data_IF_442021548767
#
_entry.id   IF_442021548767
#
_cell.length_a   1.000
_cell.length_b   1.000
_cell.length_c   1.000
_cell.angle_alpha   90.00
_cell.angle_beta   90.00
_cell.angle_gamma   90.00
#
_symmetry.space_group_name_H-M   'P 1'
#
loop_
_entity.id
_entity.type
_entity.pdbx_description
1 polymer ?
#
# COMPACT_ATOMS: atom_id res chain seq x y z
N UNK A 1 -5.88 -1.37 18.02
CA UNK A 1 -6.14 -1.61 16.44
C UNK A 1 -4.62 -1.93 15.92
N UNK A 2 -4.80 -3.57 15.42
CA UNK A 2 -3.50 -4.02 14.25
C UNK A 2 -4.44 -3.71 12.73
N UNK A 3 -3.55 -2.99 12.01
CA UNK A 3 -3.54 -2.98 10.09
C UNK A 3 -2.63 -3.31 9.84
N UNK A 4 -2.59 -4.36 9.00
CA UNK A 4 -1.58 -5.16 7.90
C UNK A 4 -1.96 -4.77 6.77
N UNK A 5 -0.51 -4.28 5.60
CA UNK A 5 -1.10 -4.20 4.23
C UNK A 5 0.06 -5.23 3.78
N UNK A 6 -0.17 -5.77 2.21
CA UNK A 6 0.24 -6.33 1.85
C UNK A 6 0.97 -6.57 0.17
N UNK A 7 1.68 -5.74 -0.07
CA UNK A 7 1.56 -6.19 -1.92
C UNK A 7 1.80 -7.65 -2.25
N UNK A 8 1.36 -9.12 -2.76
CA UNK A 8 1.42 -9.94 -2.91
C UNK A 8 1.68 -10.65 -4.20
N UNK A 9 1.74 -9.35 -5.14
CA UNK A 9 2.35 -10.23 -6.58
C UNK A 9 1.32 -11.26 -7.08
N UNK A 10 0.18 -11.16 -7.10
CA UNK A 10 -0.48 -12.34 -7.33
C UNK A 10 -1.25 -13.21 -6.12
N UNK A 11 -2.20 -13.01 -5.76
CA UNK A 11 -2.78 -13.66 -4.51
C UNK A 11 -3.12 -15.49 -4.22
N UNK A 12 -3.16 -15.85 -5.49
CA UNK A 12 -3.41 -17.58 -5.38
C UNK A 12 -1.50 -17.65 -5.55
N UNK A 13 -0.77 -17.16 -6.29
CA UNK A 13 0.46 -17.77 -5.93
C UNK A 13 1.05 -17.61 -4.34
N UNK A 14 0.67 -16.20 -3.26
CA UNK A 14 1.16 -16.01 -2.39
C UNK A 14 0.31 -16.97 -1.14
N UNK A 15 -0.65 -17.43 -1.52
CA UNK A 15 -1.60 -18.59 -0.68
C UNK A 15 -0.52 -19.73 -0.81
N UNK A 16 0.08 -20.42 -1.57
CA UNK A 16 0.69 -21.71 -1.90
C UNK A 16 1.83 -20.95 -0.92
N UNK A 17 2.56 -20.11 -0.70
CA UNK A 17 4.04 -19.25 -0.45
C UNK A 17 3.78 -18.84 1.50
N UNK A 18 2.65 -19.20 2.23
CA UNK A 18 2.21 -19.23 3.62
C UNK A 18 1.52 -17.85 3.94
N UNK A 19 0.72 -17.18 2.63
CA UNK A 19 0.17 -16.08 3.09
C UNK A 19 -1.10 -16.46 4.17
N UNK A 20 -1.81 -17.05 3.93
CA UNK A 20 -3.06 -18.01 5.18
C UNK A 20 -2.01 -17.89 6.50
N UNK A 21 -1.14 -18.65 6.47
CA UNK A 21 -0.09 -19.28 8.06
C UNK A 21 -0.17 -16.96 8.83
N UNK A 22 0.83 -16.42 7.69
CA UNK A 22 0.81 -15.24 8.02
C UNK A 22 -0.39 -14.21 8.54
N UNK A 23 -1.24 -14.72 7.95
CA UNK A 23 -2.49 -13.63 8.32
C UNK A 23 -3.09 -13.91 9.50
N UNK A 24 -2.91 -15.34 9.64
CA UNK A 24 -3.57 -16.21 11.03
C UNK A 24 -2.55 -15.87 11.99
N UNK A 25 -1.45 -16.03 12.07
CA UNK A 25 -0.90 -15.73 13.31
C UNK A 25 -0.40 -13.93 13.65
N UNK A 26 -0.96 -12.92 13.00
CA UNK A 26 -0.64 -11.87 13.21
C UNK A 26 -1.93 -11.52 13.74
N UNK A 27 -3.06 -12.01 13.10
CA UNK A 27 -4.15 -11.95 13.52
C UNK A 27 -5.12 -10.12 13.81
N UNK A 28 -4.17 -9.95 12.29
CA UNK A 28 -4.93 -8.51 12.31
C UNK A 28 -6.49 -8.10 12.21
N UNK A 29 -6.84 -7.03 12.34
CA UNK A 29 -8.02 -6.40 12.63
C UNK A 29 -8.67 -6.04 11.25
N UNK A 30 -7.62 -5.73 10.58
CA UNK A 30 -7.67 -5.43 9.23
C UNK A 30 -7.09 -5.94 8.47
N UNK A 31 -6.59 -6.45 7.43
CA UNK A 31 -6.15 -6.69 6.01
C UNK A 31 -6.24 -5.93 4.80
N UNK A 32 -5.22 -5.66 4.22
CA UNK A 32 -5.59 -5.11 3.00
C UNK A 32 -4.25 -5.57 2.18
N UNK A 33 -4.45 -5.91 0.55
CA UNK A 33 -3.90 -6.60 -0.09
C UNK A 33 -3.77 -5.63 -1.59
N UNK A 34 -2.79 -5.38 -2.03
CA UNK A 34 -2.61 -4.67 -3.77
C UNK A 34 -1.76 -6.20 -4.42
N UNK A 35 -2.28 -5.65 -5.63
CA UNK A 35 -1.86 -6.72 -7.05
C UNK A 35 -2.42 -8.61 -6.43
N UNK A 36 -3.68 -7.99 -6.60
CA UNK A 36 -4.65 -9.81 -6.33
C UNK A 36 -4.38 -10.92 -7.43
N UNK A 37 -4.73 -9.81 -8.61
CA UNK A 37 -3.85 -10.56 -10.03
C UNK A 37 -4.70 -11.41 -10.17
N UNK A 38 -6.67 -11.23 -9.40
CA UNK A 38 -7.53 -12.16 -9.43
C UNK A 38 -9.12 -11.57 -9.53
N UNK A 39 -9.96 -12.24 -10.36
CA UNK A 39 -10.86 -11.94 -9.88
C UNK A 39 -11.89 -12.76 -9.06
N UNK A 40 -12.74 -11.87 -8.07
CA UNK A 40 -13.33 -12.46 -6.73
C UNK A 40 -13.87 -14.04 -6.82
N UNK A 41 -14.26 -13.92 -7.79
CA UNK A 41 -15.47 -15.49 -8.03
C UNK A 41 -13.74 -16.52 -8.49
N UNK A 42 -12.55 -16.10 -8.77
CA UNK A 42 -11.43 -17.17 -8.66
C UNK A 42 -10.82 -17.67 -7.21
N UNK A 43 -11.36 -17.30 -6.26
CA UNK A 43 -11.24 -17.32 -4.88
C UNK A 43 -12.04 -18.41 -4.61
N UNK A 44 -11.23 -19.71 -4.59
CA UNK A 44 -11.16 -20.91 -3.81
C UNK A 44 -11.12 -21.10 -2.07
N UNK A 45 -10.80 -19.79 -1.55
CA UNK A 45 -10.33 -19.42 -0.37
C UNK A 45 -11.58 -18.33 0.59
N UNK A 46 -11.49 -18.81 1.90
CA UNK A 46 -12.49 -17.75 2.48
C UNK A 46 -11.65 -17.29 4.03
N UNK A 47 -11.48 -16.39 4.33
CA UNK A 47 -10.80 -15.69 5.58
C UNK A 47 -11.60 -16.01 6.59
N UNK A 48 -11.77 -17.08 7.69
CA UNK A 48 -12.88 -16.90 8.98
C UNK A 48 -13.07 -15.86 9.68
N UNK A 49 -13.62 -14.56 10.12
CA UNK A 49 -13.98 -13.86 10.83
C UNK A 49 -13.93 -12.76 10.00
N UNK A 50 -13.23 -12.49 8.65
CA UNK A 50 -13.74 -11.23 7.92
C UNK A 50 -14.76 -11.35 7.16
N UNK A 51 -14.88 -10.13 6.86
CA UNK A 51 -15.59 -9.46 5.85
C UNK A 51 -14.08 -9.42 4.83
N UNK A 52 -15.21 -9.46 3.45
CA UNK A 52 -14.55 -9.33 2.16
C UNK A 52 -14.87 -8.06 1.52
N UNK A 53 -13.62 -7.58 0.71
CA UNK A 53 -14.16 -6.17 -0.07
C UNK A 53 -12.81 -6.40 -1.31
N UNK A 54 -13.35 -6.58 -2.63
CA UNK A 54 -12.76 -6.89 -3.78
C UNK A 54 -12.73 -5.65 -4.77
N UNK A 55 -11.56 -5.22 -5.35
CA UNK A 55 -11.86 -4.27 -5.99
C UNK A 55 -10.69 -4.40 -7.34
N UNK A 56 -11.12 -5.53 -8.48
CA UNK A 56 -10.59 -5.90 -9.24
C UNK A 56 -10.37 -5.17 -10.67
N UNK A 57 -9.37 -5.42 -11.34
CA UNK A 57 -9.26 -4.70 -12.82
C UNK A 57 -10.24 -5.44 -13.51
N UNK A 58 -10.52 -4.50 -14.63
CA UNK A 58 -11.17 -5.00 -15.86
C UNK A 58 -10.23 -6.40 -16.53
N UNK A 59 -9.29 -5.95 -17.18
CA UNK A 59 -7.81 -6.78 -17.56
C UNK A 59 -7.62 -7.79 -16.61
N UNK A 60 -7.72 -9.40 -16.56
CA UNK A 60 -7.55 -10.08 -16.20
C UNK A 60 -6.29 -10.50 -15.81
N UNK A 61 -6.17 -11.24 -14.31
CA UNK A 61 -4.73 -11.19 -14.22
C UNK A 61 -3.60 -10.12 -14.05
N UNK A 62 -4.20 -8.86 -14.07
CA UNK A 62 -3.39 -7.71 -13.84
C UNK A 62 -3.90 -6.92 -12.28
N UNK A 63 -3.24 -6.08 -11.89
CA UNK A 63 -3.31 -5.28 -10.71
C UNK A 63 -4.55 -5.56 -9.76
N UNK A 64 -5.61 -4.93 -9.27
CA UNK A 64 -6.10 -5.35 -8.42
C UNK A 64 -5.98 -5.36 -6.73
N UNK A 65 -7.11 -4.85 -5.81
CA UNK A 65 -6.90 -4.40 -4.75
C UNK A 65 -8.17 -5.59 -3.77
N UNK A 66 -7.85 -5.55 -2.26
CA UNK A 66 -8.74 -6.47 -1.37
C UNK A 66 -8.23 -5.79 0.10
N UNK A 67 -9.69 -5.68 0.61
CA UNK A 67 -9.75 -5.49 2.00
C UNK A 67 -10.42 -6.90 2.93
N UNK A 68 -9.07 -7.02 3.97
CA UNK A 68 -10.02 -8.03 4.70
C UNK A 68 -10.43 -7.71 6.51
N UNK A 69 -11.54 -7.35 6.51
CA UNK A 69 -12.10 -6.61 8.44
C UNK A 69 -12.34 -7.52 8.94
N UNK A 70 -11.57 -7.52 10.19
CA UNK A 70 -13.04 -8.31 11.36
C UNK A 70 -14.37 -7.61 11.56
N UNK A 71 -14.19 -6.00 11.58
CA UNK A 71 -15.69 -4.90 11.61
C UNK A 71 -15.95 -4.52 10.46
N UNK A 72 -17.16 -5.02 10.24
CA UNK A 72 -17.43 -4.44 9.00
C UNK A 72 -17.63 -2.68 8.71
N UNK A 73 -17.67 -2.32 8.04
CA UNK A 73 -17.45 -0.89 7.69
C UNK A 73 -18.67 -0.30 7.28
N UNK A 74 -19.14 0.82 7.56
CA UNK A 74 -20.32 1.61 7.10
C UNK A 74 -20.99 1.64 5.92
N UNK A 75 -19.37 1.92 5.31
CA UNK A 75 -19.90 1.90 3.93
C UNK A 75 -18.72 1.09 2.99
N UNK A 76 -18.63 0.94 1.82
CA UNK A 76 -17.19 0.95 1.33
C UNK A 76 -17.62 1.31 -0.17
N UNK A 77 -16.29 2.04 -1.18
CA UNK A 77 -16.25 2.77 -2.37
C UNK A 77 -15.14 2.46 -2.86
N UNK A 78 -15.34 2.06 -4.08
CA UNK A 78 -14.48 1.35 -5.33
C UNK A 78 -13.62 2.73 -6.52
N UNK A 79 -12.54 2.80 -6.40
CA UNK A 79 -11.90 3.84 -7.27
C UNK A 79 -12.02 4.89 -6.75
N UNK A 80 -11.97 6.10 -7.60
CA UNK A 80 -11.46 7.57 -7.11
C UNK A 80 -12.92 8.48 -7.83
N UNK A 81 -13.85 7.64 -8.55
CA UNK A 81 -14.84 8.16 -9.10
C UNK A 81 -14.07 8.75 -10.41
N UNK A 82 -13.20 8.43 -10.89
CA UNK A 82 -13.39 8.85 -12.48
C UNK A 82 -12.78 7.37 -13.53
N UNK A 83 -13.85 7.33 -14.24
CA UNK A 83 -13.40 5.96 -15.44
C UNK A 83 -12.41 5.36 -15.81
N UNK A 84 -11.52 6.52 -15.90
CA UNK A 84 -10.09 6.68 -16.84
C UNK A 84 -8.98 5.86 -15.98
N UNK A 85 -9.59 5.88 -14.32
CA UNK A 85 -8.74 5.89 -13.31
C UNK A 85 -8.84 4.23 -12.32
N UNK A 86 -9.98 4.26 -12.50
CA UNK A 86 -10.92 3.26 -11.67
C UNK A 86 -10.78 1.78 -12.51
N UNK A 87 -10.75 1.82 -13.89
CA UNK A 87 -10.34 0.41 -14.98
C UNK A 87 -9.45 -0.77 -13.84
N UNK A 88 -8.76 -0.16 -13.65
CA UNK A 88 -7.31 -0.90 -12.59
C UNK A 88 -7.54 -1.69 -11.23
N UNK A 89 -8.79 -1.42 -10.73
CA UNK A 89 -8.96 -1.86 -9.27
C UNK A 89 -7.76 -1.24 -8.14
N UNK A 90 -7.77 -0.23 -8.66
CA UNK A 90 -6.16 0.48 -7.68
C UNK A 90 -6.66 0.90 -6.17
N UNK A 91 -8.07 1.11 -5.78
CA UNK A 91 -8.35 1.62 -4.92
C UNK A 91 -9.67 1.56 -4.15
N UNK A 92 -9.57 1.18 -2.87
CA UNK A 92 -10.67 0.59 -2.15
C UNK A 92 -10.87 1.52 -0.44
N UNK A 93 -12.03 2.29 -0.72
CA UNK A 93 -12.28 3.22 0.66
C UNK A 93 -13.03 2.60 1.49
N UNK A 94 -12.78 1.87 2.50
CA UNK A 94 -13.38 1.22 3.79
C UNK A 94 -13.43 2.86 4.80
N UNK A 95 -15.42 3.23 4.70
CA UNK A 95 -15.58 3.69 5.71
C UNK A 95 -15.74 3.34 7.62
N UNK A 96 -15.27 3.42 8.31
CA UNK A 96 -15.37 2.98 9.86
C UNK A 96 -15.78 4.46 10.48
N UNK A 97 -16.18 4.02 12.05
CA UNK A 97 -17.04 5.09 12.67
C UNK A 97 -16.00 6.23 13.23
N UNK A 98 -15.06 5.72 13.37
CA UNK A 98 -14.10 7.09 13.48
C UNK A 98 -12.43 7.37 12.38
N UNK A 99 -12.93 6.83 11.17
CA UNK A 99 -11.75 6.88 10.05
C UNK A 99 -12.09 6.45 8.96
N UNK A 100 -11.87 6.88 7.93
CA UNK A 100 -11.73 6.37 6.75
C UNK A 100 -10.19 5.60 6.16
N UNK A 101 -9.97 4.35 5.74
CA UNK A 101 -9.14 3.30 5.50
C UNK A 101 -9.07 3.42 3.94
N UNK A 102 -8.01 4.00 3.18
CA UNK A 102 -8.18 3.45 1.88
C UNK A 102 -6.61 2.97 1.23
N UNK A 103 -7.06 1.67 1.25
CA UNK A 103 -6.17 0.50 0.36
C UNK A 103 -6.05 0.92 -1.12
N UNK A 104 -4.89 1.23 -1.56
CA UNK A 104 -4.16 1.92 -2.70
C UNK A 104 -2.92 1.07 -2.85
N UNK A 105 -3.08 0.85 -4.64
CA UNK A 105 -2.10 -0.12 -4.92
C UNK A 105 -1.53 1.18 -6.24
N UNK A 106 -0.82 2.51 -6.07
CA UNK A 106 -0.59 3.52 -7.04
C UNK A 106 0.25 2.90 -8.38
N UNK A 107 -0.18 3.36 -9.57
CA UNK A 107 0.44 3.44 -11.09
C UNK A 107 2.32 3.35 -10.71
N UNK A 108 2.61 2.35 -11.51
CA UNK A 108 4.03 1.84 -11.70
C UNK A 108 4.62 3.00 -12.66
N UNK A 109 5.53 4.13 -12.48
CA UNK A 109 5.97 5.01 -13.73
C UNK A 109 6.32 3.69 -15.15
N UNK A 110 6.30 2.99 -14.93
CA UNK A 110 7.23 1.78 -16.05
C UNK A 110 8.59 1.77 -16.09
N UNK A 111 9.38 0.78 -16.69
CA UNK A 111 10.72 1.01 -17.47
C UNK A 111 10.47 1.84 -18.55
N UNK A 112 11.42 3.31 -18.54
CA UNK A 112 11.25 3.91 -19.30
C UNK A 112 10.59 5.03 -19.02
N UNK A 113 10.08 4.86 -17.95
CA UNK A 113 8.91 6.11 -17.18
C UNK A 113 7.74 6.58 -18.30
N UNK A 114 7.22 5.70 -19.47
CA UNK A 114 6.06 5.50 -20.24
C UNK A 114 4.72 5.94 -19.71
N UNK A 115 4.96 5.45 -18.56
CA UNK A 115 3.74 5.88 -17.53
C UNK A 115 4.03 7.00 -16.49
N UNK A 116 4.46 7.62 -16.59
CA UNK A 116 5.01 8.72 -15.80
C UNK A 116 4.15 10.09 -16.09
N UNK A 117 3.89 10.20 -16.73
CA UNK A 117 2.74 11.55 -16.64
C UNK A 117 1.10 11.13 -16.23
N UNK A 118 0.92 9.87 -16.70
CA UNK A 118 -0.57 9.11 -16.59
C UNK A 118 -0.29 9.39 -14.91
N UNK A 119 0.65 8.88 -13.77
CA UNK A 119 1.15 8.72 -12.46
C UNK A 119 0.83 10.06 -12.10
N UNK A 120 1.30 10.96 -12.62
CA UNK A 120 1.38 12.40 -12.27
C UNK A 120 -0.04 12.85 -11.60
N UNK A 121 -0.86 12.88 -13.03
CA UNK A 121 -2.14 12.86 -12.70
C UNK A 121 -2.91 12.33 -11.83
N UNK A 122 -2.65 10.66 -11.84
CA UNK A 122 -3.19 10.26 -10.81
C UNK A 122 -3.01 10.48 -9.51
N UNK A 123 -1.63 10.78 -9.34
CA UNK A 123 -1.23 11.09 -7.92
C UNK A 123 -1.58 12.12 -7.48
N UNK A 124 -2.45 13.53 -8.53
CA UNK A 124 -2.69 14.63 -7.96
C UNK A 124 -4.62 14.39 -7.64
N UNK A 125 -5.06 13.88 -8.75
CA UNK A 125 -6.29 13.31 -8.47
C UNK A 125 -6.88 12.59 -7.05
N UNK A 126 -6.02 11.41 -6.44
CA UNK A 126 -5.95 10.72 -5.19
C UNK A 126 -5.50 11.82 -4.11
N UNK A 127 -4.34 12.73 -3.89
CA UNK A 127 -3.96 13.50 -3.17
C UNK A 127 -5.42 14.32 -2.65
N UNK A 128 -6.42 14.52 -4.01
CA UNK A 128 -7.33 15.85 -3.73
C UNK A 128 -8.51 14.93 -2.93
N UNK A 129 -9.00 13.59 -3.77
CA UNK A 129 -9.75 12.40 -3.08
C UNK A 129 -9.56 12.72 -1.53
N UNK A 130 -8.66 11.99 -0.71
CA UNK A 130 -7.87 11.72 0.28
C UNK A 130 -7.92 12.36 1.19
N UNK A 131 -7.98 13.94 0.82
CA UNK A 131 -8.52 15.03 1.69
C UNK A 131 -9.50 15.66 2.32
N UNK A 132 -10.32 15.60 0.82
CA UNK A 132 -11.78 15.54 0.49
C UNK A 132 -12.45 14.65 1.61
N UNK A 133 -11.75 13.68 1.93
CA UNK A 133 -12.03 12.49 3.24
C UNK A 133 -11.77 12.46 4.43
N UNK A 134 -10.52 13.67 4.17
CA UNK A 134 -9.98 13.80 5.51
C UNK A 134 -10.58 15.24 6.12
N UNK A 135 -11.36 15.98 5.48
CA UNK A 135 -12.32 17.11 5.99
C UNK A 135 -13.03 17.04 6.49
N UNK A 136 -13.71 15.24 6.75
CA UNK A 136 -14.94 14.90 7.53
C UNK A 136 -14.57 13.54 8.47
N UNK A 137 -13.50 13.06 8.22
CA UNK A 137 -12.91 12.19 9.23
C UNK A 137 -11.51 11.35 9.04
N UNK A 138 -10.75 11.61 10.05
CA UNK A 138 -9.34 10.95 9.42
C UNK A 138 -8.83 10.16 8.93
N UNK A 139 -8.02 9.84 7.72
CA UNK A 139 -7.71 8.53 6.53
C UNK A 139 -6.68 7.89 7.24
N UNK A 140 -6.55 6.94 6.91
CA UNK A 140 -5.72 6.27 6.61
C UNK A 140 -5.42 5.32 5.50
N UNK A 141 -4.17 5.95 4.92
CA UNK A 141 -3.70 4.82 3.55
C UNK A 141 -3.08 3.99 3.59
N UNK A 142 -2.98 2.82 2.91
CA UNK A 142 -1.89 1.86 3.30
C UNK A 142 -2.15 1.38 1.82
N UNK A 143 -0.67 0.70 1.78
CA UNK A 143 -0.34 0.25 0.39
C UNK A 143 1.12 0.42 -0.22
N UNK A 144 0.91 -0.03 -1.28
CA UNK A 144 2.30 0.08 -2.27
C UNK A 144 1.92 1.41 -3.09
N UNK A 145 2.87 1.99 -3.03
CA UNK A 145 2.88 3.73 -3.30
C UNK A 145 3.92 3.75 -4.68
N UNK A 146 4.25 2.59 -4.99
CA UNK A 146 5.52 2.46 -6.06
C UNK A 146 6.50 3.82 -5.88
N UNK A 147 6.84 4.26 -4.55
CA UNK A 147 8.27 5.59 -4.49
C UNK A 147 8.61 5.22 -3.76
N UNK A 148 10.04 5.22 -3.47
CA UNK A 148 11.13 5.23 -2.06
C UNK A 148 11.16 6.65 -2.09
N UNK A 149 10.45 7.35 -0.85
CA UNK A 149 10.38 8.89 -0.84
C UNK A 149 11.76 9.78 -0.45
N UNK A 150 12.54 8.98 0.41
CA UNK A 150 13.65 9.85 0.22
C UNK A 150 14.97 8.50 0.09
N UNK A 151 16.26 9.49 0.22
CA UNK A 151 17.75 8.59 -0.02
C UNK A 151 17.53 7.05 1.14
N UNK A 152 17.12 7.87 2.02
CA UNK A 152 17.25 6.65 3.05
C UNK A 152 16.05 5.66 2.65
N UNK A 153 15.65 5.42 1.88
CA UNK A 153 13.90 4.67 1.92
C UNK A 153 14.67 3.52 0.53
N UNK A 154 15.45 4.11 -0.12
CA UNK A 154 16.36 2.59 -0.53
C UNK A 154 18.32 2.89 -0.52
N UNK A 155 18.33 1.08 -0.69
CA UNK A 155 19.77 1.30 -0.63
C UNK A 155 20.63 1.41 -1.69
N UNK A 156 20.45 1.85 -2.58
CA UNK A 156 21.09 2.11 -3.76
C UNK A 156 20.80 3.49 -4.27
N UNK A 157 20.60 4.40 -3.84
CA UNK A 157 19.81 5.89 -4.27
C UNK A 157 20.62 6.21 -5.53
N UNK A 158 21.99 6.37 -5.45
CA UNK A 158 22.99 7.18 -6.28
C UNK A 158 22.68 6.57 -7.98
N UNK A 159 22.18 5.02 -7.58
CA UNK A 159 22.34 4.66 -9.08
C UNK A 159 20.48 4.64 -10.03
N UNK A 160 19.79 4.93 -8.58
CA UNK A 160 18.42 4.14 -9.05
C UNK A 160 17.75 6.27 -9.44
N UNK A 161 18.26 7.22 -9.34
CA UNK A 161 18.09 8.42 -9.40
C UNK A 161 17.45 8.57 -10.86
N UNK A 162 16.27 8.62 -11.03
CA UNK A 162 15.61 9.02 -12.24
C UNK A 162 15.11 7.69 -12.60
N UNK A 163 14.82 6.51 -11.84
CA UNK A 163 14.51 5.31 -12.43
C UNK A 163 13.07 5.61 -11.88
N UNK A 164 11.93 4.46 -11.96
CA UNK A 164 10.54 4.36 -12.43
C UNK A 164 10.45 4.07 -10.15
N UNK A 165 9.86 5.16 -9.87
CA UNK A 165 10.01 5.05 -8.05
C UNK A 165 10.76 5.38 -7.44
N UNK A 166 11.78 6.30 -8.31
CA UNK A 166 12.89 7.71 -7.52
C UNK A 166 12.90 8.52 -8.63
N UNK A 167 12.25 9.18 -9.43
CA UNK A 167 12.32 10.15 -9.90
C UNK A 167 11.77 11.46 -9.14
N UNK A 168 12.28 12.34 -9.25
CA UNK A 168 12.08 13.77 -8.89
C UNK A 168 10.67 14.60 -8.84
N UNK A 169 9.81 13.52 -9.56
CA UNK A 169 8.45 13.62 -10.02
C UNK A 169 7.44 12.87 -8.87
N UNK A 170 8.25 11.48 -8.89
CA UNK A 170 7.01 10.91 -7.95
C UNK A 170 7.69 11.04 -6.29
N UNK A 171 8.35 11.36 -6.26
CA UNK A 171 9.15 11.72 -4.50
C UNK A 171 8.68 13.36 -4.56
N UNK A 172 8.56 14.57 -5.42
CA UNK A 172 7.61 15.37 -5.12
C UNK A 172 6.41 15.20 -4.60
N UNK A 173 5.55 14.59 -5.70
CA UNK A 173 4.16 13.92 -5.20
C UNK A 173 3.72 13.41 -3.95
N UNK A 174 4.73 12.69 -3.22
CA UNK A 174 4.70 12.06 -2.08
C UNK A 174 5.09 12.96 -1.47
N UNK A 175 6.04 14.08 -1.20
CA UNK A 175 6.11 15.31 -0.45
C UNK A 175 5.06 16.05 -0.41
N UNK A 176 4.12 16.48 -1.63
CA UNK A 176 2.98 16.59 -1.64
C UNK A 176 1.93 16.44 -0.96
N UNK A 177 1.65 15.22 -1.01
CA UNK A 177 0.80 14.37 -0.19
C UNK A 177 1.19 14.69 1.24
N UNK A 178 1.63 14.59 1.94
CA UNK A 178 2.50 14.89 3.07
C UNK A 178 2.31 15.81 3.75
N UNK A 179 3.15 16.80 3.12
CA UNK A 179 2.60 18.15 3.43
C UNK A 179 0.78 18.70 3.76
N UNK A 180 0.03 18.35 2.89
CA UNK A 180 -1.52 18.31 2.74
C UNK A 180 -2.14 17.80 3.64
N UNK A 181 -1.29 17.59 4.83
CA UNK A 181 -1.12 17.01 6.06
C UNK A 181 -1.65 15.51 6.80
N UNK A 182 -0.91 15.24 6.31
CA UNK A 182 -0.66 13.38 6.26
C UNK A 182 0.85 13.20 6.57
N UNK A 183 0.86 12.35 7.61
CA UNK A 183 2.18 11.56 8.31
C UNK A 183 2.60 10.18 7.64
N UNK A 184 3.49 9.94 7.13
CA UNK A 184 4.44 8.57 6.93
C UNK A 184 4.69 8.01 8.50
N UNK A 185 3.71 6.41 8.92
CA UNK A 185 3.67 6.48 10.34
C UNK A 185 5.04 5.58 10.64
N UNK A 186 5.90 5.57 9.86
CA UNK A 186 7.23 4.67 9.75
C UNK A 186 8.17 5.56 10.06
N UNK A 187 8.44 6.98 8.90
CA UNK A 187 9.29 7.76 9.60
C UNK A 187 9.10 9.02 10.58
N UNK A 188 7.94 8.81 11.20
CA UNK A 188 7.61 9.55 12.34
C UNK A 188 8.12 8.68 13.42
N UNK A 189 8.10 7.50 13.50
CA UNK A 189 8.20 7.03 15.03
C UNK A 189 9.86 6.74 14.61
N UNK A 190 10.69 6.19 13.43
CA UNK A 190 11.58 5.89 12.96
C UNK A 190 12.44 6.87 11.44
N UNK A 191 12.45 7.79 12.06
CA UNK A 191 13.09 8.99 11.01
C UNK A 191 14.56 8.54 10.54
N UNK A 192 15.44 8.24 11.35
CA UNK A 192 16.87 7.87 11.31
C UNK A 192 16.78 6.51 10.52
N UNK A 193 16.21 5.44 10.68
CA UNK A 193 16.67 4.04 11.06
C UNK A 193 16.54 3.64 9.46
N UNK A 194 17.94 3.36 8.79
CA UNK A 194 18.38 2.44 7.72
C UNK A 194 18.19 0.82 7.43
N UNK A 195 18.28 0.85 6.33
CA UNK A 195 17.97 -0.86 6.11
C UNK A 195 16.55 -1.46 6.24
N UNK A 196 15.45 -0.55 6.42
CA UNK A 196 13.77 -0.80 6.97
C UNK A 196 13.36 -0.66 5.11
N UNK A 197 13.30 -1.83 4.43
CA UNK A 197 12.92 -2.21 3.30
C UNK A 197 11.45 -2.74 3.26
N UNK A 198 10.95 -2.75 2.43
CA UNK A 198 9.52 -3.54 1.80
C UNK A 198 9.21 -4.09 0.78
N UNK A 199 10.05 -3.72 -0.14
CA UNK A 199 10.58 -4.68 -1.83
C UNK A 199 11.89 -4.79 -2.31
N UNK A 200 11.72 -5.91 -2.97
CA UNK A 200 13.77 -6.62 -3.02
C UNK A 200 13.35 -6.91 -4.63
N UNK A 201 14.14 -6.74 -5.68
CA UNK A 201 14.04 -7.18 -6.82
C UNK A 201 14.48 -8.78 -6.93
N UNK A 202 13.56 -9.66 -7.50
CA UNK A 202 13.61 -11.03 -7.40
C UNK A 202 15.54 -11.58 -8.09
N UNK A 203 16.35 -10.31 -8.75
CA UNK A 203 17.41 -10.67 -9.54
C UNK A 203 18.12 -10.22 -8.81
N UNK A 204 19.41 -10.87 -8.78
CA UNK A 204 21.04 -10.46 -8.03
C UNK A 204 20.53 -11.19 -6.96
N UNK A 205 19.66 -11.46 -5.96
CA UNK A 205 19.52 -12.21 -4.74
C UNK A 205 19.73 -10.88 -3.80
N UNK A 206 18.74 -9.92 -3.93
CA UNK A 206 18.29 -8.62 -3.99
C UNK A 206 18.11 -8.68 -2.05
N UNK A 207 17.34 -9.33 -1.50
CA UNK A 207 16.32 -9.80 -0.80
C UNK A 207 17.60 -10.19 0.59
N UNK A 208 18.47 -11.32 -0.20
CA UNK A 208 19.50 -11.95 0.86
C UNK A 208 20.21 -11.15 1.38
N UNK A 209 20.69 -9.99 0.22
CA UNK A 209 21.70 -8.81 0.68
C UNK A 209 21.45 -7.35 0.78
N UNK A 210 19.51 -7.78 0.91
CA UNK A 210 18.95 -6.48 1.92
C UNK A 210 19.33 -4.96 0.94
N UNK A 211 19.21 -5.15 -0.31
CA UNK A 211 19.14 -4.30 -1.49
C UNK A 211 17.83 -3.79 -2.16
N UNK A 212 17.16 -3.64 -0.72
CA UNK A 212 15.43 -3.36 -0.96
C UNK A 212 15.30 -1.72 -1.30
N UNK A 213 14.09 -1.83 -1.36
CA UNK A 213 13.22 -0.24 -1.41
C UNK A 213 12.08 -0.03 -0.41
N UNK A 214 11.78 0.50 0.40
CA UNK A 214 10.43 1.28 1.23
C UNK A 214 9.55 2.02 0.59
N UNK A 215 8.97 0.79 -0.33
CA UNK A 215 7.49 1.92 -1.10
C UNK A 215 6.15 1.33 -0.78
N UNK A 216 5.64 0.31 -0.39
CA UNK A 216 4.84 0.29 1.32
C UNK A 216 4.31 0.80 2.34
N UNK A 217 3.48 1.81 2.60
CA UNK A 217 3.14 2.29 3.41
C UNK A 217 2.24 2.55 4.61
N UNK A 218 1.78 2.84 5.47
CA UNK A 218 1.07 3.39 6.05
C UNK A 218 1.39 4.95 6.66
N UNK A 219 0.25 5.27 5.83
CA UNK A 219 -0.01 6.99 5.63
C UNK A 219 -0.97 7.31 6.52
N UNK A 220 -1.31 8.45 8.00
CA UNK A 220 -1.94 8.59 8.17
C UNK A 220 -2.54 10.36 8.95
N UNK A 221 -3.89 10.84 8.56
CA UNK A 221 -3.83 12.30 9.08
C UNK A 221 -2.92 12.63 9.93
N UNK A 222 -2.44 13.88 9.89
CA UNK A 222 -2.37 14.14 11.17
C UNK A 222 -2.61 14.00 12.16
N UNK A 223 -3.94 14.37 12.40
CA UNK A 223 -5.37 14.26 13.58
C UNK A 223 -5.20 12.99 14.17
N UNK A 224 -4.56 11.48 13.54
CA UNK A 224 -3.97 10.37 14.16
C UNK A 224 -2.65 10.06 14.44
N UNK A 225 -1.83 10.85 13.98
CA UNK A 225 -0.28 11.01 14.70
C UNK A 225 0.13 10.29 16.01
N UNK A 226 -0.98 11.43 17.00
CA UNK A 226 -0.46 11.14 18.41
C UNK A 226 -1.08 9.02 19.09
N UNK A 227 -1.80 8.92 18.18
CA UNK A 227 -2.60 7.61 18.39
C UNK A 227 -1.66 6.48 17.60
N UNK A 228 -0.11 6.81 17.18
CA UNK A 228 0.37 5.58 16.19
C UNK A 228 1.07 5.06 17.56
N UNK A 229 0.61 4.12 17.82
CA UNK A 229 1.44 2.53 18.97
C UNK A 229 2.74 2.44 17.94
N UNK A 230 2.44 1.73 16.93
CA UNK A 230 3.83 1.59 16.41
C UNK A 230 4.06 1.20 14.84
N UNK A 231 4.59 1.02 14.12
CA UNK A 231 4.99 0.52 12.36
C UNK A 231 6.05 -0.19 12.31
N UNK A 232 5.37 -1.25 11.17
CA UNK A 232 6.52 -2.66 11.41
C UNK A 232 6.22 -2.97 10.02
N UNK A 233 7.87 -3.40 9.64
CA UNK A 233 8.47 -3.89 8.68
C UNK A 233 8.49 -5.35 9.21
N UNK A 234 7.88 -6.64 8.25
CA UNK A 234 8.03 -7.59 8.18
C UNK A 234 9.07 -8.33 6.84
N UNK A 235 9.95 -7.96 7.23
CA UNK A 235 11.33 -8.39 5.80
C UNK A 235 11.17 -9.65 6.12
N UNK A 236 11.52 -10.97 7.64
CA UNK A 236 10.87 -11.85 7.22
C UNK A 236 10.19 -13.06 6.24
N UNK A 237 8.84 -12.45 6.42
CA UNK A 237 7.49 -12.66 5.74
C UNK A 237 8.06 -12.45 4.07
N UNK A 238 8.22 -14.06 3.88
CA UNK A 238 8.39 -14.60 2.25
C UNK A 238 6.86 -14.87 1.55
N UNK A 239 6.79 -14.65 0.13
CA UNK A 239 5.48 -15.31 -0.66
C UNK A 239 5.43 -14.22 -1.81
N UNK A 240 5.88 -13.01 -1.44
CA UNK A 240 5.69 -12.03 -2.61
C UNK A 240 7.62 -11.34 -2.53
N UNK A 241 7.82 -10.53 -3.84
CA UNK A 241 9.00 -9.52 -3.56
C UNK A 241 8.90 -8.35 -2.54
N UNK A 242 7.57 -8.11 -2.26
CA UNK A 242 7.54 -7.40 -1.26
C UNK A 242 7.19 -8.07 0.28
N UNK A 243 7.00 -7.22 1.27
CA UNK A 243 7.09 -7.99 2.58
C UNK A 243 5.47 -7.04 3.62
N UNK A 244 5.07 -7.97 4.21
CA UNK A 244 4.01 -7.19 4.59
C UNK A 244 4.36 -5.46 5.60
N UNK A 245 3.79 -4.90 5.51
CA UNK A 245 4.00 -3.25 6.61
C UNK A 245 2.60 -3.55 7.69
N UNK A 246 2.70 -3.37 8.48
CA UNK A 246 1.89 -3.10 9.48
C UNK A 246 1.75 -1.66 10.61
N UNK A 247 0.39 -1.25 10.98
CA UNK A 247 0.15 0.05 11.84
C UNK A 247 -0.49 -0.25 12.92
N UNK A 248 0.08 0.03 13.99
CA UNK A 248 -0.53 -0.65 15.79
C UNK A 248 -1.16 0.90 16.03
N UNK A 249 -2.55 1.11 16.24
CA UNK A 249 -3.36 2.23 16.43
C UNK A 249 -3.44 2.15 17.87
N UNK A 250 -3.54 2.83 18.70
CA UNK A 250 -4.11 2.85 20.66
C UNK A 250 -5.67 3.00 20.70
#
# INVERSE_FOLDING_TARGET
>A
MKLISWNVNGLRACMNKGFKDFMDSVDADIFCVQETKMQREQATFVFDGYEEYWNSAEKKGYSGTAVFSKTKPLNVSYGLGIEEHDKEGRVITAEFQDFYLVNVYTPNAQRGLERLDYRMVWEDVFRRYVKELDEKKPVIICGDLNVAHNEIDLKNFKTNVGNAGFTYEERGKMTELLESGFVDSFRYLYPDKTGAYSWWSYMFKAREKNAGWRIDYFIVSEKLADRIEDAVIYPEVMGSDHCPVGLLLK
#
